data_IF_748901020841
#
_entry.id   IF_748901020841
#
_cell.length_a   1.000
_cell.length_b   1.000
_cell.length_c   1.000
_cell.angle_alpha   90.00
_cell.angle_beta   90.00
_cell.angle_gamma   90.00
#
_symmetry.space_group_name_H-M   'P 1'
#
loop_
_entity.id
_entity.type
_entity.pdbx_description
1 polymer ?
#
# COMPACT_ATOMS: atom_id res chain seq x y z
N UNK A 1 -58.60 -71.21 -44.57
CA UNK A 1 -57.21 -70.94 -43.83
C UNK A 1 -57.13 -70.04 -43.33
N UNK A 2 -56.66 -69.28 -42.27
CA UNK A 2 -56.28 -67.86 -41.88
C UNK A 2 -55.36 -68.10 -40.75
N UNK A 3 -53.69 -67.92 -41.67
CA UNK A 3 -52.60 -67.89 -40.70
C UNK A 3 -52.79 -66.50 -39.32
N UNK A 4 -52.60 -66.18 -38.28
CA UNK A 4 -52.56 -65.44 -37.65
C UNK A 4 -50.83 -65.00 -37.53
N UNK A 5 -50.95 -63.38 -37.65
CA UNK A 5 -49.11 -63.40 -37.44
C UNK A 5 -49.58 -62.67 -35.88
N UNK A 6 -48.25 -63.19 -35.07
CA UNK A 6 -48.19 -62.65 -33.85
C UNK A 6 -47.24 -61.40 -34.11
N UNK A 7 -47.61 -60.17 -33.57
CA UNK A 7 -46.67 -59.30 -33.00
C UNK A 7 -46.21 -59.12 -31.62
N UNK A 8 -44.82 -59.41 -32.08
CA UNK A 8 -44.28 -58.86 -30.57
C UNK A 8 -43.52 -57.45 -30.27
N UNK A 9 -44.10 -56.83 -29.66
CA UNK A 9 -43.55 -55.58 -29.38
C UNK A 9 -42.47 -55.39 -28.57
N UNK A 10 -41.57 -55.47 -29.42
CA UNK A 10 -39.84 -54.61 -28.50
C UNK A 10 -39.89 -53.45 -27.35
N UNK A 11 -40.12 -53.75 -25.94
CA UNK A 11 -40.10 -52.51 -25.43
C UNK A 11 -39.12 -51.98 -25.33
N UNK A 12 -38.83 -50.34 -25.69
CA UNK A 12 -37.49 -49.72 -25.62
C UNK A 12 -37.31 -48.88 -24.14
N UNK A 13 -36.49 -49.39 -23.81
CA UNK A 13 -36.39 -49.18 -21.84
C UNK A 13 -35.61 -47.43 -22.23
N UNK A 14 -35.93 -46.41 -22.37
CA UNK A 14 -35.47 -44.76 -21.86
C UNK A 14 -34.82 -44.68 -20.46
N UNK A 15 -33.98 -44.94 -20.45
CA UNK A 15 -32.97 -44.25 -19.14
C UNK A 15 -33.18 -42.76 -19.35
N UNK A 16 -33.73 -42.32 -18.46
CA UNK A 16 -33.96 -41.09 -18.01
C UNK A 16 -32.49 -40.59 -17.08
N UNK A 17 -31.61 -40.42 -17.88
CA UNK A 17 -30.65 -39.55 -17.50
C UNK A 17 -30.82 -38.62 -16.48
N UNK A 18 -31.10 -38.43 -15.75
CA UNK A 18 -31.25 -36.99 -14.28
C UNK A 18 -30.26 -36.31 -14.20
N UNK A 19 -30.28 -35.16 -15.01
CA UNK A 19 -29.14 -34.50 -14.68
C UNK A 19 -29.65 -33.48 -13.29
N UNK A 20 -28.73 -33.81 -12.51
CA UNK A 20 -28.40 -32.64 -11.30
C UNK A 20 -28.12 -31.51 -11.50
N UNK A 21 -29.39 -30.35 -11.21
CA UNK A 21 -27.69 -29.69 -10.84
C UNK A 21 -27.59 -29.30 -10.60
N UNK A 22 -25.99 -28.84 -11.10
CA UNK A 22 -24.58 -28.41 -10.45
C UNK A 22 -25.32 -27.18 -9.37
N UNK A 23 -24.42 -27.77 -8.08
CA UNK A 23 -25.03 -26.60 -7.28
C UNK A 23 -23.80 -25.05 -7.32
N UNK A 24 -24.18 -23.89 -7.31
CA UNK A 24 -23.59 -22.73 -7.57
C UNK A 24 -22.04 -23.58 -6.90
N UNK A 25 -20.88 -23.36 -7.93
CA UNK A 25 -19.56 -23.34 -7.65
C UNK A 25 -19.35 -22.30 -6.17
N UNK A 26 -19.09 -23.08 -5.38
CA UNK A 26 -18.62 -22.41 -4.16
C UNK A 26 -16.88 -21.36 -4.21
N UNK A 27 -17.65 -20.30 -4.29
CA UNK A 27 -16.09 -19.49 -4.70
C UNK A 27 -15.31 -19.53 -3.66
N UNK A 28 -14.16 -20.07 -4.17
CA UNK A 28 -13.30 -20.63 -3.72
C UNK A 28 -12.99 -19.26 -2.00
N UNK A 29 -12.83 -19.86 -0.73
CA UNK A 29 -12.73 -19.07 -0.02
C UNK A 29 -11.12 -18.98 -0.32
N UNK A 30 -11.25 -17.32 -0.05
CA UNK A 30 -9.95 -16.45 0.08
C UNK A 30 -8.53 -16.67 0.82
N UNK A 31 -7.60 -16.11 0.98
CA UNK A 31 -7.19 -16.31 1.82
C UNK A 31 -7.75 -15.54 3.42
N UNK A 32 -7.51 -16.54 4.41
CA UNK A 32 -7.87 -15.72 5.55
C UNK A 32 -7.37 -14.42 6.15
N UNK A 33 -8.46 -13.75 6.30
CA UNK A 33 -8.47 -12.22 7.40
C UNK A 33 -7.40 -12.62 7.71
N UNK A 34 -6.40 -11.35 8.03
CA UNK A 34 -5.32 -11.36 8.64
C UNK A 34 -5.19 -10.16 9.93
N UNK A 35 -6.00 -10.41 11.03
CA UNK A 35 -5.63 -9.60 12.21
C UNK A 35 -4.49 -8.72 12.26
N UNK A 36 -4.69 -7.39 12.48
CA UNK A 36 -3.62 -6.78 13.38
C UNK A 36 -2.69 -7.30 14.64
N UNK A 37 -1.53 -7.61 14.82
CA UNK A 37 -1.07 -8.33 15.78
C UNK A 37 -1.14 -6.77 16.96
N UNK A 38 -1.66 -7.27 18.33
CA UNK A 38 -1.69 -5.89 19.35
C UNK A 38 -0.87 -4.63 18.93
N UNK A 39 -1.34 -4.13 18.01
CA UNK A 39 -0.75 -2.48 18.02
C UNK A 39 -0.56 -1.68 18.58
N UNK A 40 1.52 -1.49 18.45
CA UNK A 40 1.54 -0.32 19.49
C UNK A 40 2.10 0.97 18.41
N UNK A 41 1.56 1.90 18.87
CA UNK A 41 2.26 3.30 18.48
C UNK A 41 3.54 3.40 18.82
N UNK A 42 4.64 4.03 17.77
CA UNK A 42 5.92 4.14 18.07
C UNK A 42 6.28 5.91 18.48
N UNK A 43 7.01 5.99 19.48
CA UNK A 43 6.99 6.97 20.15
C UNK A 43 8.56 7.23 19.35
N UNK A 44 8.14 8.41 18.35
CA UNK A 44 9.49 8.76 17.38
C UNK A 44 9.95 9.67 18.34
N UNK A 45 9.83 10.38 19.18
CA UNK A 45 10.49 11.27 20.10
C UNK A 45 11.32 10.61 21.16
N UNK A 46 11.37 9.05 20.46
CA UNK A 46 12.41 8.37 21.69
C UNK A 46 13.31 7.61 20.67
N UNK A 47 14.55 7.34 20.68
CA UNK A 47 15.59 6.84 19.82
C UNK A 47 15.37 5.43 20.32
N UNK A 48 15.23 5.45 21.36
CA UNK A 48 15.15 3.77 21.56
C UNK A 48 13.85 2.98 21.29
N UNK A 49 13.40 3.40 21.28
CA UNK A 49 11.92 2.74 21.25
C UNK A 49 11.52 2.71 19.58
N UNK A 50 11.95 3.88 18.89
CA UNK A 50 12.14 3.61 17.35
C UNK A 50 13.22 2.64 16.93
N UNK A 51 14.01 2.64 17.78
CA UNK A 51 15.34 1.28 17.22
C UNK A 51 14.89 0.00 17.16
N UNK A 52 14.19 -0.24 18.65
CA UNK A 52 13.65 -1.62 19.00
C UNK A 52 12.30 -1.67 18.12
N UNK A 53 11.67 -0.52 17.55
CA UNK A 53 11.09 -1.00 16.87
C UNK A 53 10.59 -1.64 15.06
N UNK A 54 12.44 -0.97 14.72
CA UNK A 54 12.78 -1.64 13.75
C UNK A 54 13.13 -3.18 14.18
N UNK A 55 13.84 -3.10 14.60
CA UNK A 55 14.90 -4.49 15.30
C UNK A 55 14.15 -5.80 15.27
N UNK A 56 12.90 -5.38 16.14
CA UNK A 56 12.12 -6.23 16.64
C UNK A 56 10.43 -6.24 15.48
N UNK A 57 10.26 -5.65 15.20
CA UNK A 57 9.34 -5.33 14.30
C UNK A 57 9.32 -5.45 12.66
N UNK A 58 10.17 -4.25 11.95
CA UNK A 58 10.29 -4.63 11.38
C UNK A 58 11.21 -5.47 10.68
N UNK A 59 12.55 -5.41 10.59
CA UNK A 59 13.53 -6.36 10.01
C UNK A 59 13.13 -7.67 9.61
N UNK A 60 12.33 -8.52 10.90
CA UNK A 60 11.91 -9.64 11.17
C UNK A 60 11.23 -9.96 9.89
N UNK A 61 10.27 -9.17 9.51
CA UNK A 61 9.25 -9.08 8.68
C UNK A 61 9.64 -8.63 7.31
N UNK A 62 11.06 -8.17 6.82
CA UNK A 62 11.55 -7.75 5.83
C UNK A 62 12.18 -9.35 5.17
N UNK A 63 12.92 -10.17 6.75
CA UNK A 63 13.43 -11.20 6.56
C UNK A 63 12.20 -12.78 5.86
N UNK A 64 11.27 -12.61 6.18
CA UNK A 64 10.68 -13.47 5.97
C UNK A 64 10.35 -13.91 4.79
N UNK A 65 10.81 -15.32 4.73
CA UNK A 65 10.62 -15.94 3.19
C UNK A 65 8.77 -15.97 2.59
N UNK A 66 9.54 -15.16 1.40
CA UNK A 66 7.44 -15.44 0.49
C UNK A 66 7.19 -16.92 0.43
N UNK A 67 6.50 -17.56 0.63
CA UNK A 67 5.88 -18.84 0.22
C UNK A 67 4.37 -18.36 0.16
N UNK A 68 4.15 -19.24 -1.61
CA UNK A 68 2.97 -19.18 -2.24
C UNK A 68 2.83 -20.41 -2.85
N UNK A 69 1.47 -20.86 -3.04
CA UNK A 69 0.88 -22.41 -3.88
C UNK A 69 0.47 -21.97 -4.79
N UNK A 70 0.68 -20.83 -5.60
CA UNK A 70 -0.18 -20.85 -6.83
C UNK A 70 0.86 -21.24 -7.86
N UNK A 71 0.48 -21.47 -9.38
CA UNK A 71 1.44 -21.19 -10.72
C UNK A 71 1.26 -20.44 -11.87
N UNK A 72 2.32 -19.62 -11.72
CA UNK A 72 2.15 -18.49 -13.18
C UNK A 72 1.74 -19.48 -14.88
N UNK A 73 2.69 -19.92 -14.83
CA UNK A 73 2.34 -21.00 -16.37
C UNK A 73 1.11 -21.57 -16.16
N UNK A 74 0.34 -22.07 -15.50
CA UNK A 74 -0.74 -22.73 -15.04
C UNK A 74 -1.90 -21.84 -14.87
N UNK A 75 -1.67 -20.46 -14.82
CA UNK A 75 -2.84 -19.75 -14.56
C UNK A 75 -3.34 -19.69 -13.16
N UNK A 76 -2.65 -20.37 -12.12
CA UNK A 76 -3.36 -20.37 -11.33
C UNK A 76 -3.08 -19.64 -10.02
N UNK A 77 -4.32 -18.76 -9.20
CA UNK A 77 -3.66 -17.91 -8.84
C UNK A 77 -3.60 -18.21 -6.84
N UNK A 78 -3.97 -19.42 -6.98
CA UNK A 78 -2.96 -20.08 -5.39
C UNK A 78 -3.59 -19.04 -4.08
N UNK A 79 -2.46 -19.58 -3.09
CA UNK A 79 -2.29 -18.72 -1.71
C UNK A 79 -1.34 -17.93 -1.22
N UNK A 80 -1.41 -17.12 -0.80
CA UNK A 80 0.05 -17.04 0.12
C UNK A 80 0.20 -17.60 1.47
N UNK A 81 0.89 -18.10 1.63
CA UNK A 81 0.93 -18.75 3.06
C UNK A 81 0.68 -17.16 4.43
N UNK A 82 0.07 -18.17 5.02
CA UNK A 82 -0.44 -17.32 6.25
C UNK A 82 1.36 -16.84 6.85
N UNK A 83 2.30 -16.95 7.23
CA UNK A 83 3.46 -16.02 7.67
C UNK A 83 3.55 -15.28 6.72
N UNK A 84 3.86 -15.43 5.26
CA UNK A 84 4.02 -14.12 4.62
C UNK A 84 2.86 -13.02 4.44
N UNK A 85 1.57 -13.30 4.60
CA UNK A 85 0.39 -12.48 4.76
C UNK A 85 1.09 -11.70 6.27
N UNK A 86 1.06 -12.38 7.33
CA UNK A 86 1.26 -11.95 8.35
C UNK A 86 2.67 -11.02 8.78
N UNK A 87 3.89 -11.51 7.87
CA UNK A 87 4.69 -10.14 7.76
C UNK A 87 4.79 -9.27 6.90
N UNK A 88 4.25 -9.51 5.82
CA UNK A 88 3.24 -8.27 5.27
C UNK A 88 2.86 -7.15 5.50
N UNK A 89 1.75 -7.41 6.48
CA UNK A 89 0.63 -6.82 7.35
C UNK A 89 1.58 -6.26 8.83
N UNK A 90 2.34 -6.64 9.13
CA UNK A 90 3.69 -6.32 10.12
C UNK A 90 4.38 -5.12 9.24
N UNK A 91 5.16 -5.38 8.33
CA UNK A 91 5.77 -4.38 7.66
C UNK A 91 5.03 -3.46 7.47
N UNK A 92 3.25 -3.15 6.59
CA UNK A 92 2.44 -2.29 6.17
C UNK A 92 2.36 -1.61 7.99
N UNK A 93 1.76 -1.95 8.94
CA UNK A 93 1.73 -1.52 10.35
C UNK A 93 2.40 -0.80 11.27
N UNK A 94 4.11 -1.23 10.68
CA UNK A 94 4.88 -0.66 11.34
C UNK A 94 5.41 0.84 10.79
N UNK A 95 5.15 0.98 9.20
CA UNK A 95 5.06 2.37 9.06
C UNK A 95 3.88 3.18 9.21
N UNK A 96 2.94 2.91 9.38
CA UNK A 96 1.69 3.29 9.74
C UNK A 96 1.67 3.88 11.24
N UNK A 97 2.96 2.66 12.45
CA UNK A 97 2.87 3.16 13.76
C UNK A 97 3.79 4.41 13.74
N UNK A 98 4.86 4.10 12.71
CA UNK A 98 5.61 5.76 12.76
C UNK A 98 5.44 6.85 12.42
N UNK A 99 4.45 6.81 11.16
CA UNK A 99 3.24 7.66 11.06
C UNK A 99 2.73 8.01 11.96
N UNK A 100 2.03 7.76 12.88
CA UNK A 100 0.82 8.17 14.28
C UNK A 100 -0.49 7.51 13.49
N UNK A 101 -1.01 6.37 12.88
CA UNK A 101 -1.86 6.16 11.87
C UNK A 101 -2.24 4.95 12.58
N UNK A 102 -3.48 5.17 12.94
CA UNK A 102 -4.02 3.49 13.32
C UNK A 102 -3.62 2.23 12.11
N UNK A 103 -3.88 0.88 12.68
CA UNK A 103 -3.16 -0.25 11.81
C UNK A 103 -4.53 -0.31 11.10
N UNK A 104 -4.34 -1.23 10.00
CA UNK A 104 -4.67 -1.81 9.05
C UNK A 104 -4.82 -3.41 9.33
N UNK A 105 -5.99 -4.20 8.59
CA UNK A 105 -6.36 -5.29 8.95
C UNK A 105 -5.99 -6.01 7.24
N UNK A 106 -5.65 -7.05 7.15
CA UNK A 106 -6.07 -7.79 5.64
C UNK A 106 -7.56 -8.22 5.67
N UNK A 107 -8.07 -7.63 4.48
CA UNK A 107 -9.24 -8.39 4.53
C UNK A 107 -8.98 -9.71 3.72
N UNK A 108 -10.30 -10.82 3.83
CA UNK A 108 -10.16 -12.41 2.57
C UNK A 108 -10.24 -11.71 1.39
N UNK A 109 -11.28 -10.89 0.76
CA UNK A 109 -12.22 -10.92 -0.25
C UNK A 109 -11.02 -9.94 -0.99
N UNK A 110 -10.76 -8.76 -0.61
CA UNK A 110 -9.72 -7.54 -0.83
C UNK A 110 -8.49 -8.66 -1.76
N UNK A 111 -7.99 -9.52 -0.51
CA UNK A 111 -6.78 -10.20 -1.02
C UNK A 111 -6.70 -11.19 -1.90
N UNK A 112 -8.22 -12.19 -1.74
CA UNK A 112 -8.33 -12.99 -3.04
C UNK A 112 -8.04 -12.08 -4.43
N UNK A 113 -8.87 -10.83 -4.77
CA UNK A 113 -8.59 -9.69 -5.40
C UNK A 113 -7.60 -9.56 -5.93
N UNK A 114 -6.40 -9.11 -5.11
CA UNK A 114 -5.24 -8.95 -4.96
C UNK A 114 -4.62 -10.18 -5.31
N UNK A 115 -4.62 -11.05 -4.89
CA UNK A 115 -3.52 -12.13 -5.71
C UNK A 115 -4.19 -12.42 -7.22
N UNK A 116 -4.91 -12.33 -7.38
CA UNK A 116 -5.33 -12.28 -9.00
C UNK A 116 -4.49 -11.27 -9.52
N UNK A 117 -4.52 -10.16 -9.05
CA UNK A 117 -3.77 -8.89 -9.66
C UNK A 117 -2.24 -9.56 -9.68
N UNK A 118 -1.74 -9.69 -8.59
CA UNK A 118 -0.42 -10.02 -8.43
C UNK A 118 0.52 -10.90 -9.57
N UNK A 119 -0.98 -11.83 -9.55
CA UNK A 119 -0.62 -13.50 -10.79
C UNK A 119 -0.41 -12.76 -12.19
N UNK A 120 -1.67 -11.88 -12.95
CA UNK A 120 -1.47 -11.14 -14.29
C UNK A 120 -0.16 -10.26 -14.42
N UNK A 121 0.30 -9.71 -13.29
CA UNK A 121 1.52 -8.81 -13.18
C UNK A 121 2.84 -9.66 -13.48
N UNK A 122 2.80 -10.68 -12.25
CA UNK A 122 3.62 -11.98 -12.58
C UNK A 122 3.81 -12.80 -13.99
N UNK A 123 2.80 -12.86 -14.48
CA UNK A 123 2.36 -13.65 -16.06
C UNK A 123 3.08 -12.83 -16.79
N UNK A 124 2.58 -11.61 -16.81
CA UNK A 124 2.88 -10.60 -18.12
C UNK A 124 4.17 -9.98 -17.96
N UNK A 125 4.91 -10.56 -16.67
CA UNK A 125 5.95 -9.22 -16.33
C UNK A 125 6.17 -7.99 -16.94
N UNK A 126 4.99 -7.42 -16.38
CA UNK A 126 4.54 -6.31 -16.90
C UNK A 126 4.08 -5.76 -15.55
N UNK A 127 3.96 -3.92 -15.01
CA UNK A 127 2.63 -3.52 -14.29
C UNK A 127 1.85 -2.39 -15.07
N UNK A 128 0.72 -2.63 -14.97
CA UNK A 128 -0.60 -2.11 -15.55
C UNK A 128 -1.76 -1.44 -14.50
N UNK A 129 -1.91 -0.75 -14.10
CA UNK A 129 -3.22 -0.55 -13.25
C UNK A 129 -5.02 -0.94 -13.95
N UNK A 130 -4.63 -0.38 -15.14
CA UNK A 130 -5.67 -1.00 -16.27
C UNK A 130 -4.92 -2.42 -17.25
N UNK A 131 -5.07 -3.33 -16.60
CA UNK A 131 -4.19 -4.26 -17.98
C UNK A 131 -5.43 -5.14 -18.30
N UNK A 132 -5.40 -4.78 -20.26
CA UNK A 132 -5.77 -5.19 -21.18
C UNK A 132 -6.37 -6.97 -20.95
N UNK A 133 -7.75 -6.98 -21.27
CA UNK A 133 -8.19 -8.62 -21.43
C UNK A 133 -7.12 -9.29 -22.30
N UNK A 134 -6.48 -9.04 -22.96
CA UNK A 134 -4.92 -9.79 -24.09
C UNK A 134 -3.91 -10.34 -22.86
N UNK A 135 -3.73 -9.75 -22.23
CA UNK A 135 -2.83 -10.33 -20.49
C UNK A 135 -3.23 -11.60 -20.35
N UNK A 136 -1.63 -12.67 -19.83
CA UNK A 136 -1.56 -13.57 -19.49
C UNK A 136 -2.49 -13.96 -18.17
N UNK A 137 -3.40 -14.91 -17.92
CA UNK A 137 -3.89 -15.25 -16.51
C UNK A 137 -5.11 -13.85 -16.06
N UNK A 138 -5.57 -12.95 -17.69
CA UNK A 138 -6.41 -11.82 -16.96
C UNK A 138 -7.63 -12.12 -16.50
N UNK A 139 -8.45 -11.83 -15.15
CA UNK A 139 -9.11 -11.72 -14.86
C UNK A 139 -9.75 -10.63 -14.28
N UNK A 140 -11.12 -10.34 -14.59
CA UNK A 140 -12.30 -9.10 -14.07
C UNK A 140 -11.79 -9.04 -12.81
N UNK A 141 -11.48 -9.81 -11.58
CA UNK A 141 -11.20 -9.63 -10.59
C UNK A 141 -9.90 -9.10 -10.21
N UNK A 142 -8.85 -9.40 -10.87
CA UNK A 142 -7.63 -9.02 -10.70
C UNK A 142 -7.55 -7.89 -11.69
N UNK A 143 -8.15 -7.76 -12.60
CA UNK A 143 -8.00 -6.01 -13.46
C UNK A 143 -8.78 -4.84 -12.50
N UNK A 144 -9.37 -5.39 -11.20
CA UNK A 144 -10.38 -4.61 -10.55
C UNK A 144 -9.22 -4.32 -9.35
N UNK A 145 -8.59 -5.68 -9.18
CA UNK A 145 -7.65 -5.30 -7.94
C UNK A 145 -6.32 -4.54 -8.69
N UNK A 146 -6.10 -4.49 -9.80
CA UNK A 146 -4.43 -3.78 -10.43
C UNK A 146 -4.97 -2.10 -10.16
N UNK A 147 -6.61 -1.90 -10.08
CA UNK A 147 -6.87 -0.49 -10.26
C UNK A 147 -6.63 0.73 -9.08
N UNK A 148 -6.76 -0.36 -7.78
CA UNK A 148 -6.75 -0.20 -6.85
C UNK A 148 -6.16 -0.54 -6.15
N UNK A 149 -5.10 -1.16 -6.07
CA UNK A 149 -3.32 -1.85 -5.52
C UNK A 149 -2.10 -0.75 -5.80
N UNK A 150 -0.90 -0.64 -5.28
CA UNK A 150 -0.15 -0.80 -5.03
C UNK A 150 0.78 -2.07 -6.00
N UNK A 151 1.49 -1.66 -6.89
CA UNK A 151 2.06 -2.92 -7.47
C UNK A 151 3.42 -3.16 -7.77
N UNK A 152 3.66 -4.03 -8.03
CA UNK A 152 5.25 -4.36 -7.94
C UNK A 152 5.61 -5.52 -8.54
N UNK A 153 6.73 -5.50 -9.42
CA UNK A 153 8.02 -6.28 -10.04
C UNK A 153 8.76 -6.81 -9.31
N UNK A 154 9.43 -8.12 -9.14
CA UNK A 154 10.34 -8.21 -8.64
C UNK A 154 10.68 -7.78 -6.96
N UNK A 155 9.42 -7.13 -6.29
CA UNK A 155 9.60 -7.17 -4.71
C UNK A 155 8.36 -7.88 -4.37
N UNK A 156 8.42 -8.68 -3.47
CA UNK A 156 7.40 -9.50 -2.78
C UNK A 156 7.37 -9.48 -1.25
N UNK A 157 5.99 -9.80 -0.43
CA UNK A 157 5.45 -9.83 0.75
C UNK A 157 5.99 -8.03 1.51
N UNK A 158 6.23 -8.28 2.63
CA UNK A 158 7.17 -7.30 3.58
C UNK A 158 7.89 -6.33 2.26
N UNK A 159 8.48 -6.73 1.67
CA UNK A 159 9.94 -5.88 1.01
C UNK A 159 9.29 -5.11 -0.22
N UNK A 160 7.95 -5.58 -0.62
CA UNK A 160 7.34 -4.93 -1.99
C UNK A 160 6.43 -3.48 -0.49
N UNK A 161 6.03 -3.77 0.08
CA UNK A 161 5.77 -2.32 1.53
C UNK A 161 7.17 -1.21 1.27
N UNK A 162 8.53 -1.79 1.57
CA UNK A 162 9.47 -1.23 1.92
C UNK A 162 9.48 -0.46 0.30
N UNK A 163 9.33 -0.83 -0.81
CA UNK A 163 9.47 -0.18 -2.24
C UNK A 163 8.77 0.74 -1.83
N UNK A 164 7.41 0.72 -1.86
CA UNK A 164 6.28 1.68 -1.87
C UNK A 164 6.33 2.70 -0.62
N UNK A 165 7.17 2.55 0.24
CA UNK A 165 7.29 3.87 1.20
C UNK A 165 8.61 4.39 0.58
N UNK A 166 9.49 4.01 0.09
CA UNK A 166 10.76 5.01 -0.31
C UNK A 166 9.98 5.77 -1.88
N UNK A 167 9.58 4.95 -2.64
CA UNK A 167 8.95 5.57 -4.04
C UNK A 167 9.54 5.88 -4.76
N UNK A 168 10.47 5.09 -5.16
CA UNK A 168 11.26 5.73 -5.85
C UNK A 168 11.15 5.86 -7.62
N UNK A 169 12.25 6.22 -8.54
CA UNK A 169 11.85 6.35 -9.92
C UNK A 169 11.15 7.64 -10.00
N UNK A 170 11.88 8.10 -11.45
CA UNK A 170 11.05 9.33 -12.15
C UNK A 170 9.74 9.06 -12.44
N UNK A 171 8.52 8.35 -12.72
CA UNK A 171 7.58 8.22 -12.64
C UNK A 171 6.68 8.28 -11.30
N UNK A 172 7.31 8.21 -10.19
CA UNK A 172 6.85 8.45 -8.41
C UNK A 172 7.00 9.75 -7.94
N UNK A 173 6.68 11.09 -8.66
CA UNK A 173 7.26 12.37 -8.63
C UNK A 173 6.13 12.18 -6.74
N UNK A 174 5.09 12.10 -7.34
CA UNK A 174 4.11 12.10 -6.69
C UNK A 174 3.59 11.12 -5.02
N UNK A 175 4.68 10.28 -5.16
CA UNK A 175 5.07 9.01 -3.88
C UNK A 175 3.24 8.97 -3.53
N UNK A 176 3.03 8.26 -5.10
CA UNK A 176 1.58 7.97 -5.16
C UNK A 176 1.42 6.39 -4.27
N UNK A 177 2.16 5.64 -4.33
CA UNK A 177 2.23 4.50 -3.44
C UNK A 177 2.45 4.75 -2.43
N UNK A 178 3.50 5.31 -1.54
CA UNK A 178 3.49 5.53 0.09
C UNK A 178 2.21 6.50 0.48
N UNK A 179 1.61 7.34 -0.41
CA UNK A 179 0.69 8.54 0.08
C UNK A 179 -0.38 7.29 0.24
N UNK A 180 -0.75 6.38 -0.54
CA UNK A 180 -2.35 5.28 -0.13
C UNK A 180 -1.65 4.70 0.94
N UNK A 181 -0.45 4.19 1.50
CA UNK A 181 -0.10 3.21 2.30
C UNK A 181 -0.13 3.97 3.88
N UNK A 182 0.03 5.47 3.66
CA UNK A 182 0.12 6.15 4.92
C UNK A 182 -1.53 6.72 4.61
N UNK A 183 -2.48 6.73 4.12
CA UNK A 183 -4.15 7.14 4.12
C UNK A 183 -4.50 6.63 5.35
N UNK A 184 -4.90 8.40 5.65
CA UNK A 184 -5.23 7.87 7.45
C UNK A 184 -6.93 7.43 7.49
N UNK A 185 -7.66 7.45 6.37
CA UNK A 185 -9.17 6.35 6.24
C UNK A 185 -9.35 5.30 5.37
N UNK A 186 -8.09 4.52 5.46
CA UNK A 186 -8.07 2.86 5.43
C UNK A 186 -8.41 2.15 6.39
N UNK A 187 -8.99 1.38 6.73
CA UNK A 187 -9.13 0.62 7.86
C UNK A 187 -8.86 -1.14 7.57
N UNK A 188 -9.09 -1.19 6.30
CA UNK A 188 -8.40 -2.75 5.50
C UNK A 188 -8.06 -2.50 4.16
N UNK A 189 -7.41 -3.50 4.03
CA UNK A 189 -6.26 -3.47 2.85
C UNK A 189 -6.39 -5.02 2.41
N UNK A 190 -5.62 -5.43 0.98
CA UNK A 190 -5.69 -6.52 -0.01
C UNK A 190 -4.46 -7.02 0.32
N UNK A 191 -3.44 -8.31 0.31
CA UNK A 191 -2.57 -8.55 0.01
C UNK A 191 -2.56 -9.81 -0.89
N UNK A 192 -1.93 -9.85 -2.52
CA UNK A 192 -1.54 -10.90 -3.16
C UNK A 192 -0.11 -10.79 -3.44
N UNK A 193 0.28 -12.01 -3.91
CA UNK A 193 1.87 -12.22 -3.57
C UNK A 193 1.86 -13.69 -4.62
N UNK A 194 2.73 -13.56 -5.47
CA UNK A 194 3.07 -14.38 -6.08
C UNK A 194 5.04 -14.50 -6.04
N UNK A 195 5.57 -15.23 -6.79
CA UNK A 195 7.45 -15.36 -6.85
C UNK A 195 8.16 -13.87 -7.33
N UNK A 196 6.98 -13.50 -8.67
CA UNK A 196 7.84 -12.78 -9.11
C UNK A 196 7.26 -10.77 -8.94
N UNK A 197 5.56 -11.24 -8.35
CA UNK A 197 4.80 -9.81 -8.24
C UNK A 197 4.05 -9.84 -6.90
N UNK A 198 4.04 -8.74 -6.25
CA UNK A 198 2.63 -8.02 -5.60
C UNK A 198 1.84 -7.25 -6.04
N UNK A 199 1.05 -7.09 -5.10
CA UNK A 199 -0.27 -6.07 -5.63
C UNK A 199 -0.80 -6.21 -3.89
N UNK A 200 -1.07 -4.80 -3.48
CA UNK A 200 -1.33 -4.53 -2.12
C UNK A 200 -2.94 -3.40 -2.70
N UNK A 201 -3.84 -4.13 -2.37
CA UNK A 201 -5.08 -3.28 -2.25
C UNK A 201 -4.91 -2.37 -1.60
N UNK A 202 -5.09 -1.11 -1.28
CA UNK A 202 -4.77 0.44 -0.74
C UNK A 202 -6.07 1.23 -0.70
N UNK A 203 -6.62 1.28 -1.90
CA UNK A 203 -7.71 2.26 -2.37
C UNK A 203 -8.77 1.76 -1.08
N UNK A 204 -9.34 2.46 -0.10
CA UNK A 204 -10.72 1.84 0.32
C UNK A 204 -11.71 1.68 -0.40
N UNK A 205 -12.68 0.86 -0.11
CA UNK A 205 -14.09 1.02 -0.60
C UNK A 205 -15.01 2.00 0.04
N UNK A 206 -15.11 1.89 1.54
CA UNK A 206 -15.44 3.04 2.29
C UNK A 206 -14.20 3.33 3.25
N UNK A 207 -14.71 4.84 3.50
CA UNK A 207 -13.28 5.83 4.68
C UNK A 207 -13.96 5.41 5.74
N UNK A 208 -12.94 4.78 6.56
CA UNK A 208 -12.63 4.52 8.01
C UNK A 208 -12.98 6.10 8.79
N UNK A 209 -14.04 6.17 10.08
CA UNK A 209 -13.06 7.57 11.02
C UNK A 209 -12.06 7.04 11.65
N UNK A 210 -11.31 7.54 11.50
CA UNK A 210 -9.65 7.23 11.91
C UNK A 210 -9.69 8.02 12.76
N UNK A 211 -9.12 7.96 14.19
CA UNK A 211 -8.20 8.95 14.55
C UNK A 211 -6.63 9.61 14.25
N UNK A 212 -7.21 10.19 13.10
CA UNK A 212 -5.92 10.45 12.26
C UNK A 212 -5.14 11.84 12.66
N UNK A 213 -3.52 11.66 12.58
CA UNK A 213 -3.03 12.80 12.59
C UNK A 213 -3.15 14.04 11.66
N UNK A 214 -3.55 15.73 12.27
CA UNK A 214 -3.60 16.43 11.02
C UNK A 214 -2.98 16.73 9.52
N UNK A 215 -1.46 15.80 9.62
CA UNK A 215 -0.74 16.08 9.05
C UNK A 215 0.47 14.78 9.12
N UNK A 216 0.19 14.10 8.17
CA UNK A 216 1.17 12.64 7.84
C UNK A 216 2.47 13.33 6.88
N UNK A 217 3.36 13.08 7.64
CA UNK A 217 4.68 13.59 6.82
C UNK A 217 5.88 12.54 7.23
N UNK A 218 6.90 12.15 5.96
CA UNK A 218 7.64 11.07 5.50
C UNK A 218 9.08 11.97 4.86
N UNK A 219 9.89 11.71 5.50
CA UNK A 219 10.41 11.35 7.29
C UNK A 219 9.42 11.76 8.20
N UNK A 220 9.60 10.71 9.26
CA UNK A 220 7.75 11.38 10.27
C UNK A 220 8.88 12.93 11.02
N UNK A 221 7.96 13.57 12.06
CA UNK A 221 9.09 14.17 13.22
C UNK A 221 9.63 13.02 14.05
N UNK A 222 10.76 13.65 15.03
CA UNK A 222 11.05 13.02 15.75
C UNK A 222 12.41 12.39 15.43
N UNK A 223 12.78 11.06 15.71
CA UNK A 223 14.01 9.97 15.69
C UNK A 223 13.46 8.99 14.38
N UNK A 224 14.37 9.40 13.39
CA UNK A 224 14.45 8.67 12.04
C UNK A 224 14.86 7.63 11.58
N UNK A 225 15.43 6.38 11.59
CA UNK A 225 16.02 5.54 10.85
C UNK A 225 16.68 5.75 9.67
N UNK A 226 17.77 5.55 9.61
CA UNK A 226 18.43 5.81 7.77
C UNK A 226 17.98 4.77 7.23
N UNK A 227 17.23 3.34 7.37
CA UNK A 227 17.29 2.44 6.95
C UNK A 227 15.96 2.65 5.89
N UNK A 228 15.16 3.55 6.59
CA UNK A 228 13.80 4.27 5.95
C UNK A 228 14.14 5.30 5.56
N UNK A 229 15.41 5.86 5.09
CA UNK A 229 15.46 7.25 4.21
C UNK A 229 14.73 7.00 2.89
N UNK A 230 13.87 7.60 2.10
CA UNK A 230 13.49 7.86 1.21
C UNK A 230 14.12 8.26 -0.03
N UNK A 231 15.28 8.08 -0.25
CA UNK A 231 16.54 8.80 -1.03
C UNK A 231 16.50 10.04 -1.09
N UNK A 232 15.85 10.77 0.03
CA UNK A 232 15.67 12.38 -0.33
C UNK A 232 14.22 12.98 -0.94
N UNK A 233 13.39 11.51 -1.04
CA UNK A 233 11.84 11.98 -1.66
C UNK A 233 10.93 12.16 -0.03
N UNK A 234 10.78 13.45 0.33
CA UNK A 234 10.18 13.44 1.16
C UNK A 234 8.48 14.12 0.92
N UNK A 235 7.82 13.80 1.71
CA UNK A 235 6.44 14.04 1.83
C UNK A 235 5.51 14.62 3.24
N UNK A 236 4.92 15.72 2.67
CA UNK A 236 3.36 15.97 3.96
C UNK A 236 2.43 16.15 3.30
N UNK A 237 1.52 15.04 4.21
CA UNK A 237 -0.11 14.80 3.38
C UNK A 237 -0.84 15.14 4.48
N UNK A 238 -2.10 15.91 4.31
CA UNK A 238 -3.14 16.39 5.55
C UNK A 238 -4.41 15.58 5.04
N UNK A 239 -4.68 15.40 6.51
CA UNK A 239 -6.02 14.55 6.52
C UNK A 239 -6.99 15.42 6.63
N UNK A 240 -7.30 16.67 6.59
CA UNK A 240 -8.19 17.78 5.92
C UNK A 240 -7.68 17.93 4.56
N UNK A 241 -8.97 17.50 3.63
CA UNK A 241 -9.32 17.48 2.26
C UNK A 241 -9.15 19.04 1.62
N UNK A 242 -9.60 19.88 2.62
CA UNK A 242 -9.69 21.72 1.88
C UNK A 242 -7.88 21.86 2.24
N UNK A 243 -7.23 21.38 2.46
CA UNK A 243 -5.49 21.92 2.43
C UNK A 243 -5.46 21.83 0.99
N UNK A 244 -4.86 23.42 0.08
CA UNK A 244 -4.04 23.68 -0.76
C UNK A 244 -2.29 23.79 -0.36
N UNK A 245 -1.55 23.14 -1.31
CA UNK A 245 -0.37 23.00 -1.16
C UNK A 245 0.59 24.22 -2.45
N UNK A 246 -0.64 24.55 -3.43
CA UNK A 246 -0.16 25.15 -4.91
C UNK A 246 0.90 25.85 -4.63
N UNK A 247 0.68 27.23 -3.42
CA UNK A 247 1.77 27.83 -3.31
C UNK A 247 2.55 27.36 -2.19
N UNK A 248 2.81 26.02 -1.51
CA UNK A 248 3.65 26.19 -0.51
C UNK A 248 4.91 26.14 -0.97
N UNK A 249 5.93 26.67 -0.42
CA UNK A 249 7.09 26.61 0.13
C UNK A 249 7.52 25.75 1.01
N UNK A 250 9.15 25.66 0.49
CA UNK A 250 9.80 24.27 2.08
C UNK A 250 11.44 24.63 2.17
N UNK A 251 11.49 24.55 2.98
CA UNK A 251 12.76 24.85 3.72
C UNK A 251 13.06 23.97 4.81
N UNK A 252 14.69 23.18 4.06
CA UNK A 252 15.12 22.22 4.89
C UNK A 252 16.59 22.84 5.42
N UNK A 253 16.44 23.11 6.58
CA UNK A 253 17.74 23.37 7.25
C UNK A 253 18.60 22.47 8.41
N UNK A 254 20.24 22.07 8.26
CA UNK A 254 20.72 21.35 9.50
C UNK A 254 20.50 22.23 10.43
N UNK A 255 20.76 21.37 11.33
CA UNK A 255 20.81 22.27 13.21
C UNK A 255 21.99 23.15 13.39
N UNK A 256 22.93 23.12 12.40
CA UNK A 256 23.28 24.75 12.43
C UNK A 256 23.14 25.88 11.05
N UNK A 257 21.75 25.75 11.03
CA UNK A 257 21.00 26.90 9.98
C UNK A 257 21.48 26.96 8.81
N UNK A 258 22.37 25.79 8.63
CA UNK A 258 22.56 26.21 6.61
C UNK A 258 21.61 25.18 6.13
N UNK A 259 20.92 26.12 5.03
CA UNK A 259 20.29 25.28 4.07
C UNK A 259 20.61 24.39 3.36
N UNK A 260 19.50 23.48 3.24
CA UNK A 260 19.46 22.00 1.77
C UNK A 260 18.87 22.53 1.00
N UNK A 261 19.44 22.01 -0.09
CA UNK A 261 18.70 21.71 -1.76
C UNK A 261 17.69 21.59 -1.50
N UNK A 262 16.36 22.48 -2.07
CA UNK A 262 14.84 21.36 -2.08
C UNK A 262 14.37 21.55 -3.42
N UNK A 263 13.80 20.75 -3.73
CA UNK A 263 13.49 20.73 -5.29
C UNK A 263 12.03 19.99 -5.12
N UNK A 264 10.82 21.03 -5.50
CA UNK A 264 9.41 20.81 -5.44
C UNK A 264 9.24 19.98 -6.57
N UNK A 265 8.37 19.00 -6.16
CA UNK A 265 7.38 18.77 -6.98
C UNK A 265 6.29 19.15 -7.26
N UNK A 266 5.40 18.74 -8.46
CA UNK A 266 3.83 19.86 -8.30
C UNK A 266 3.46 18.79 -7.59
N UNK A 267 2.61 19.92 -6.82
CA UNK A 267 1.41 18.92 -6.00
C UNK A 267 0.22 18.38 -6.37
N UNK A 268 0.06 17.74 -6.03
CA UNK A 268 -1.83 16.89 -6.39
C UNK A 268 -2.36 18.26 -5.87
N UNK A 269 -3.32 18.53 -6.66
CA UNK A 269 -4.43 19.72 -6.77
C UNK A 269 -5.96 18.99 -5.50
N UNK A 270 -6.19 20.19 -5.11
CA UNK A 270 -7.37 19.76 -4.04
C UNK A 270 -8.46 19.20 -5.06
N UNK A 271 -9.52 18.31 -4.89
CA UNK A 271 -10.41 17.42 -5.26
C UNK A 271 -9.91 16.81 -6.49
N UNK A 272 -8.83 15.99 -6.55
CA UNK A 272 -8.60 15.07 -7.44
C UNK A 272 -8.21 13.92 -6.25
N UNK A 273 -9.56 13.08 -6.49
CA UNK A 273 -9.83 11.56 -5.88
C UNK A 273 -8.47 10.80 -5.70
N UNK A 274 -8.25 10.74 -6.72
CA UNK A 274 -6.38 9.67 -7.48
C UNK A 274 -5.74 9.58 -6.84
N UNK A 275 -5.15 10.13 -5.38
CA UNK A 275 -4.25 10.21 -4.91
C UNK A 275 -4.30 9.89 -3.32
N UNK A 276 -5.30 9.98 -2.64
CA UNK A 276 -5.92 9.84 -1.39
C UNK A 276 -6.03 11.49 -0.78
N UNK A 277 -5.31 11.66 0.34
CA UNK A 277 -5.42 13.07 1.16
C UNK A 277 -4.07 13.85 -0.16
N UNK A 278 -4.71 15.52 -0.03
CA UNK A 278 -3.94 16.31 -0.76
C UNK A 278 -2.56 16.11 0.02
N UNK A 279 -1.80 16.80 -0.92
CA UNK A 279 -0.06 16.20 -0.22
C UNK A 279 0.99 17.01 -1.31
N UNK A 280 2.16 17.40 -0.68
CA UNK A 280 2.99 17.83 -1.00
C UNK A 280 4.33 16.84 -0.91
N UNK A 281 5.46 16.76 -2.28
CA UNK A 281 6.02 16.24 -2.38
C UNK A 281 7.69 17.12 -2.66
N UNK A 282 8.55 16.69 -2.01
CA UNK A 282 9.93 17.35 -2.29
C UNK A 282 10.78 16.68 -2.01
N UNK A 283 12.09 16.81 -3.02
CA UNK A 283 13.44 16.28 -3.08
C UNK A 283 14.02 17.13 -2.30
N UNK A 284 15.23 16.68 -0.94
CA UNK A 284 16.03 16.96 -0.45
C UNK A 284 17.41 16.79 -1.00
N UNK A 285 18.66 17.55 -1.22
CA UNK A 285 19.87 17.22 -1.56
C UNK A 285 20.57 17.81 -0.52
N UNK A 286 22.29 17.23 -0.58
CA UNK A 286 23.16 18.09 -0.08
C UNK A 286 23.45 17.92 1.47
N UNK A 287 22.92 16.72 1.67
CA UNK A 287 22.96 16.15 3.22
C UNK A 287 23.86 14.31 2.96
N UNK A 288 24.32 14.10 4.17
CA UNK A 288 24.59 12.90 3.96
C UNK A 288 24.33 12.30 5.45
N UNK A 289 23.72 11.00 5.11
CA UNK A 289 22.88 9.69 6.46
C UNK A 289 23.88 10.15 7.96
N UNK A 290 23.57 10.21 9.02
CA UNK A 290 24.77 9.89 10.22
C UNK A 290 25.23 8.32 9.95
N UNK A 291 26.44 8.39 10.55
CA UNK A 291 27.13 6.96 10.71
C UNK A 291 27.57 6.93 12.11
N UNK A 292 27.18 5.73 12.90
CA UNK A 292 27.89 5.05 14.31
C UNK A 292 26.66 5.75 14.99
N UNK A 293 27.21 6.30 16.22
CA UNK A 293 25.90 6.93 17.63
C UNK A 293 25.92 8.31 17.04
N UNK A 294 25.97 9.00 15.92
CA UNK A 294 25.75 10.01 15.86
C UNK A 294 24.40 10.29 15.13
N UNK A 295 23.39 11.35 15.55
CA UNK A 295 22.40 11.86 14.75
C UNK A 295 22.60 13.09 13.81
N UNK A 296 21.65 13.23 12.92
CA UNK A 296 21.92 14.27 12.05
C UNK A 296 20.15 15.08 12.47
N UNK A 297 20.07 16.12 12.86
CA UNK A 297 19.01 16.76 13.05
C UNK A 297 18.55 17.69 11.27
N UNK A 298 17.55 17.66 11.25
CA UNK A 298 16.87 18.60 10.18
C UNK A 298 15.87 19.24 10.50
N UNK A 299 15.76 20.72 10.56
CA UNK A 299 14.55 21.02 10.22
C UNK A 299 13.77 21.77 9.08
N UNK A 300 12.52 21.18 9.10
CA UNK A 300 11.75 21.47 8.03
C UNK A 300 10.54 22.55 8.15
N UNK A 301 10.26 23.73 7.60
CA UNK A 301 9.39 24.29 7.75
C UNK A 301 8.55 24.22 5.91
N UNK A 302 7.70 23.92 5.91
CA UNK A 302 6.55 23.94 4.74
C UNK A 302 5.54 25.09 5.30
N UNK A 303 5.77 26.31 4.83
CA UNK A 303 4.76 27.54 4.29
C UNK A 303 3.91 27.80 3.33
N UNK A 304 2.85 28.78 3.61
CA UNK A 304 2.15 29.15 2.41
C UNK A 304 0.97 27.97 2.32
N UNK A 305 0.90 27.36 2.91
CA UNK A 305 -0.43 26.50 2.92
C UNK A 305 -1.42 27.29 3.17
N UNK A 306 -2.27 26.90 2.33
CA UNK A 306 -3.89 27.44 1.39
C UNK A 306 -4.76 26.59 2.59
N UNK A 307 -6.30 27.29 2.61
CA UNK A 307 -7.26 26.36 3.12
C UNK A 307 -8.70 26.74 1.99
N UNK A 308 -9.49 25.99 1.28
CA UNK A 308 -10.45 26.37 0.48
C UNK A 308 -11.32 26.63 1.85
N UNK A 309 -12.43 27.42 1.77
CA UNK A 309 -14.03 27.18 2.04
C UNK A 309 -14.75 25.56 2.32
N UNK A 310 -15.83 26.11 2.90
CA UNK A 310 -16.09 24.87 3.01
C UNK A 310 -16.81 24.70 1.52
N UNK A 311 -17.33 25.80 0.51
CA UNK A 311 -18.08 25.21 -0.33
C UNK A 311 -16.95 24.87 -1.44
N UNK A 312 -15.79 24.57 -1.38
CA UNK A 312 -14.81 24.54 -2.84
C UNK A 312 -14.57 25.59 -3.31
N UNK A 313 -15.17 27.15 -3.46
CA UNK A 313 -15.45 27.74 -4.18
C UNK A 313 -14.46 29.06 -4.27
N UNK A 314 -13.58 28.85 -3.02
CA UNK A 314 -12.46 29.62 -3.40
C UNK A 314 -11.58 29.38 -2.04
N UNK A 315 -10.16 29.89 -1.97
CA UNK A 315 -9.03 30.02 -1.22
C UNK A 315 -9.79 31.12 0.10
N UNK A 316 -9.22 30.67 1.18
CA UNK A 316 -9.90 31.30 2.44
C UNK A 316 -8.37 32.15 2.60
N UNK A 317 -8.16 33.71 3.46
CA UNK A 317 -7.27 34.26 3.65
C UNK A 317 -6.38 33.31 4.76
N UNK A 318 -6.53 32.40 5.36
CA UNK A 318 -6.08 31.77 6.07
C UNK A 318 -4.48 31.06 5.26
N UNK A 319 -3.31 31.30 5.92
CA UNK A 319 -2.48 30.45 5.71
C UNK A 319 -1.92 29.59 6.93
N UNK A 320 -1.27 28.76 6.53
CA UNK A 320 -0.45 27.79 7.65
C UNK A 320 0.33 27.54 7.52
N UNK A 321 1.75 27.74 8.54
CA UNK A 321 2.99 26.79 8.34
C UNK A 321 2.85 26.07 9.21
N UNK A 322 3.54 24.67 8.72
CA UNK A 322 4.06 23.22 9.36
C UNK A 322 5.57 23.47 9.77
N UNK A 323 5.96 23.30 10.62
CA UNK A 323 7.42 23.19 11.25
C UNK A 323 7.55 21.95 11.90
N UNK A 324 8.76 20.77 11.82
CA UNK A 324 9.14 20.05 12.30
C UNK A 324 10.22 19.40 12.24
N UNK A 325 10.85 18.88 12.85
CA UNK A 325 12.47 18.33 13.03
C UNK A 325 12.33 16.77 12.36
N UNK A 326 13.35 16.34 11.81
CA UNK A 326 13.87 14.84 11.68
C UNK A 326 15.01 14.48 12.52
N UNK A 327 15.20 13.90 13.02
CA UNK A 327 16.16 13.65 13.65
C UNK A 327 17.05 11.70 12.80
N UNK A 328 17.21 11.85 11.64
CA UNK A 328 18.46 10.41 11.37
C UNK A 328 19.65 10.02 12.26
N UNK A 329 19.37 8.64 12.61
CA UNK A 329 20.20 7.96 13.24
C UNK A 329 20.47 6.63 12.78
N UNK A 330 21.60 6.00 12.38
CA UNK A 330 21.41 4.68 12.47
C UNK A 330 21.65 3.76 13.62
N UNK A 331 19.94 2.72 13.30
CA UNK A 331 19.45 1.43 14.06
C UNK A 331 20.51 0.41 14.75
N UNK A 332 21.61 0.54 13.91
CA UNK A 332 22.53 -1.04 14.09
C UNK A 332 23.27 -0.23 15.31
N UNK A 333 23.36 0.49 15.72
CA UNK A 333 24.04 1.67 16.97
C UNK A 333 23.43 1.97 17.89
N UNK A 334 23.62 1.51 19.48
CA UNK A 334 22.63 1.77 20.60
C UNK A 334 22.67 3.35 20.91
#
# INVERSE_FOLDING_TARGET
>A
MKQGLSLTAAGVAVALVSFLPGGPAQADPGPPSVEAAAFRPIDTGDRAAVREAVLKRLRPALAAKVKWSGSVSGCVAGKPARSTQQATLKAVNFFRAMAQLDPVTFDAGLSAKAQKAALMMDAENSLNHFPPRSWKCWSKAGAEAAGRSNLCLDCTGAASVLEYMTDEGPGNTAAGHRRWLLFPFVGEMGSGITSGAGALWVIPGERVRAKSPAWVSWPTPGYFPNELDPAGRWSLSASNEKIDFARAKVSVRTADGKALAVRRHKPIAHGRPNYGSPALVWQVTGFALPTGTRSRRLDVTVSGIRVWNQADTALTRKKITKKYSVRYFDADVA
#
